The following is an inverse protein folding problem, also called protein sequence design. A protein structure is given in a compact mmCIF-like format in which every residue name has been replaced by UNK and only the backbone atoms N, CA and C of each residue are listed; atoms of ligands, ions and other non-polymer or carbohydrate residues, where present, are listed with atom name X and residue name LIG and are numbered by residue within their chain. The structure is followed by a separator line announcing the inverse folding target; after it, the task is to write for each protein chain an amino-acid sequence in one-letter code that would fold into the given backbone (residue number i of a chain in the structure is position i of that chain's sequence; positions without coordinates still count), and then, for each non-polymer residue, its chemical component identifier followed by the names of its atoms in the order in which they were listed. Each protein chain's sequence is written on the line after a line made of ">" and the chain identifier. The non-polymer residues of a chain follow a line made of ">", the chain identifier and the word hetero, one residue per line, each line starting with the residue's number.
data_IF_762962269872
#
_entry.id   IF_762962269872
#
_cell.length_a   1.000
_cell.length_b   1.000
_cell.length_c   1.000
_cell.angle_alpha   90.00
_cell.angle_beta   90.00
_cell.angle_gamma   90.00
#
_symmetry.space_group_name_H-M   'P 1'
#
loop_
_entity.id
_entity.type
_entity.pdbx_description
1 polymer ?
#
# COMPACT_ATOMS: atom_id res chain seq x y z
N UNK A 1 4.55 -3.90 7.35
CA UNK A 1 5.58 -5.08 6.58
C UNK A 1 5.61 -6.54 6.28
N UNK A 2 5.19 -7.56 7.05
CA UNK A 2 4.85 -8.94 6.95
C UNK A 2 3.86 -9.43 5.76
N UNK A 3 2.94 -8.69 5.46
CA UNK A 3 2.29 -9.12 4.36
C UNK A 3 2.55 -9.02 3.07
N UNK A 4 4.17 -8.64 2.51
CA UNK A 4 4.51 -8.53 0.99
C UNK A 4 5.05 -9.64 1.12
N UNK A 5 5.66 -10.41 2.07
CA UNK A 5 6.75 -11.55 1.71
C UNK A 5 6.67 -12.83 2.75
N UNK A 6 6.57 -12.61 3.97
CA UNK A 6 6.53 -13.30 4.92
C UNK A 6 5.10 -14.71 5.07
N UNK A 7 3.95 -14.36 4.66
CA UNK A 7 2.85 -15.41 5.14
C UNK A 7 2.79 -16.25 3.98
N UNK A 8 3.25 -15.57 2.79
CA UNK A 8 3.53 -16.04 1.52
C UNK A 8 4.88 -17.22 1.55
N UNK A 9 5.65 -16.66 2.02
CA UNK A 9 6.88 -18.17 2.41
C UNK A 9 6.42 -18.49 3.35
N UNK A 10 5.41 -18.36 4.41
CA UNK A 10 5.01 -19.26 5.57
C UNK A 10 4.24 -20.28 4.53
N UNK A 11 3.53 -20.11 3.50
CA UNK A 11 2.72 -20.77 3.10
C UNK A 11 3.37 -22.02 2.06
N UNK A 12 4.65 -21.89 2.00
CA UNK A 12 5.40 -22.56 0.86
C UNK A 12 6.40 -23.23 1.90
N UNK A 13 6.86 -22.78 3.07
CA UNK A 13 8.22 -23.03 4.27
C UNK A 13 7.36 -24.10 5.47
N UNK A 14 6.64 -23.33 5.68
CA UNK A 14 5.61 -23.99 7.36
C UNK A 14 4.41 -23.52 7.45
N UNK A 15 3.76 -24.46 6.56
CA UNK A 15 2.18 -24.05 6.24
C UNK A 15 1.30 -24.58 7.40
N UNK A 16 2.06 -25.58 8.60
CA UNK A 16 1.32 -25.90 9.95
C UNK A 16 1.75 -24.42 10.54
N UNK A 17 2.66 -23.38 10.56
CA UNK A 17 3.03 -22.20 11.07
C UNK A 17 1.81 -21.10 10.66
N UNK A 18 2.05 -21.22 9.39
CA UNK A 18 0.86 -20.33 8.73
C UNK A 18 -0.75 -20.35 9.54
N UNK A 19 -0.75 -21.71 9.49
CA UNK A 19 -2.30 -21.90 10.12
C UNK A 19 -3.17 -21.86 11.04
N UNK A 20 -1.58 -21.73 12.34
CA UNK A 20 -1.73 -21.18 13.26
C UNK A 20 -1.72 -19.64 13.67
N UNK A 21 -0.77 -18.94 12.59
CA UNK A 21 -0.95 -17.79 12.77
C UNK A 21 -2.35 -16.86 11.95
N UNK A 22 -2.91 -17.35 11.08
CA UNK A 22 -4.52 -17.15 10.50
C UNK A 22 -5.17 -17.38 11.88
N UNK A 23 -5.55 -18.13 12.47
CA UNK A 23 -6.45 -18.26 13.38
C UNK A 23 -6.22 -17.97 14.50
N UNK A 24 -4.63 -17.12 15.10
CA UNK A 24 -4.53 -16.27 15.96
C UNK A 24 -4.97 -14.72 15.91
N UNK A 25 -4.90 -14.42 14.46
CA UNK A 25 -5.69 -13.68 13.85
C UNK A 25 -7.22 -13.41 14.05
N UNK A 26 -8.09 -14.82 13.87
CA UNK A 26 -9.34 -14.54 13.81
C UNK A 26 -9.80 -14.56 15.12
N UNK A 27 -8.59 -14.95 16.26
CA UNK A 27 -9.42 -14.80 17.68
C UNK A 27 -8.79 -12.89 18.17
N UNK A 28 -7.77 -12.65 17.42
CA UNK A 28 -7.72 -11.40 17.78
C UNK A 28 -8.52 -10.00 17.27
N UNK A 29 -9.22 -10.72 16.28
CA UNK A 29 -10.64 -10.02 15.87
C UNK A 29 -11.50 -10.45 16.36
N UNK A 30 -12.10 -11.50 16.92
CA UNK A 30 -12.75 -11.59 17.78
C UNK A 30 -12.95 -11.20 19.34
N UNK A 31 -11.76 -10.77 19.67
CA UNK A 31 -11.43 -10.43 21.38
C UNK A 31 -11.36 -8.54 21.16
N UNK A 32 -10.97 -8.11 19.72
CA UNK A 32 -10.77 -6.65 19.79
C UNK A 32 -11.83 -5.94 18.77
N UNK A 33 -12.12 -6.75 18.01
CA UNK A 33 -13.64 -6.69 17.18
C UNK A 33 -12.98 -5.48 16.13
N UNK A 34 -11.51 -5.55 15.87
CA UNK A 34 -10.90 -5.10 14.80
C UNK A 34 -9.30 -5.72 14.56
N UNK A 35 -9.49 -6.19 13.23
CA UNK A 35 -8.34 -6.50 12.86
C UNK A 35 -6.59 -5.78 13.60
N UNK A 36 -5.88 -6.02 14.25
CA UNK A 36 -4.72 -5.26 14.77
C UNK A 36 -3.37 -4.73 13.28
N UNK A 37 -3.10 -3.93 13.49
CA UNK A 37 -2.55 -3.46 12.06
C UNK A 37 -0.79 -3.75 12.68
N UNK A 38 -0.49 -3.10 13.92
CA UNK A 38 0.96 -3.76 14.87
C UNK A 38 0.69 -4.22 16.05
N UNK A 39 0.29 -4.88 16.19
CA UNK A 39 -0.48 -6.03 17.36
C UNK A 39 2.02 -5.99 18.40
N UNK A 40 1.93 -5.57 19.45
CA UNK A 40 2.69 -6.04 20.28
C UNK A 40 3.11 -5.48 21.94
N UNK A 41 1.78 -6.28 22.58
CA UNK A 41 1.41 -7.59 22.16
C UNK A 41 -0.19 -7.31 22.01
N UNK A 42 -0.61 -6.00 21.90
CA UNK A 42 -1.78 -5.75 21.83
C UNK A 42 -1.68 -5.03 20.62
N UNK A 43 -2.98 -4.63 19.51
CA UNK A 43 -2.85 -2.92 19.22
C UNK A 43 -2.17 -1.39 18.91
N UNK A 44 -0.83 -1.28 18.35
CA UNK A 44 0.58 -0.02 18.89
C UNK A 44 -0.39 0.35 17.22
N UNK A 45 -0.53 2.02 17.37
CA UNK A 45 -0.66 3.53 16.00
C UNK A 45 0.55 3.26 15.40
N UNK A 46 0.93 1.66 14.75
CA UNK A 46 2.18 1.88 13.53
C UNK A 46 1.30 0.72 12.83
N UNK A 47 1.87 0.74 11.70
CA UNK A 47 1.81 1.82 10.75
C UNK A 47 0.80 2.12 9.87
N UNK A 48 0.67 2.21 8.83
CA UNK A 48 -0.37 3.07 7.96
C UNK A 48 -0.81 1.01 7.61
N UNK A 49 -2.29 1.94 6.52
CA UNK A 49 -2.74 1.05 6.25
C UNK A 49 -3.81 -0.76 7.26
N UNK A 50 -4.52 -1.34 6.69
CA UNK A 50 -5.19 -2.11 7.32
C UNK A 50 -4.01 -3.77 6.56
N UNK A 51 -3.65 -3.76 6.67
CA UNK A 51 -2.45 -4.89 5.31
C UNK A 51 -2.80 -6.03 6.25
N UNK A 52 -2.92 -6.30 7.04
CA UNK A 52 -3.67 -7.40 7.68
C UNK A 52 -4.85 -8.25 7.08
N UNK A 53 -5.92 -7.11 6.49
CA UNK A 53 -6.82 -7.49 5.79
C UNK A 53 -6.61 -8.11 4.12
N UNK A 54 -5.11 -7.96 3.75
CA UNK A 54 -4.63 -8.33 2.49
C UNK A 54 -4.09 -9.99 2.89
N UNK A 55 -3.81 -10.18 3.82
CA UNK A 55 -3.33 -11.68 4.21
C UNK A 55 -4.96 -12.34 4.19
N UNK A 56 -6.43 -11.85 5.17
CA UNK A 56 -7.02 -12.31 5.27
C UNK A 56 -7.67 -12.67 3.63
N UNK A 57 -8.06 -11.64 2.94
CA UNK A 57 -8.10 -11.50 1.44
C UNK A 57 -7.53 -12.61 0.80
N UNK A 58 -6.09 -12.96 0.70
CA UNK A 58 -5.27 -13.41 0.31
C UNK A 58 -5.72 -15.10 0.88
N UNK A 59 -5.76 -15.58 1.56
CA UNK A 59 -5.85 -16.93 2.90
C UNK A 59 -7.35 -16.88 2.32
N UNK A 60 -8.27 -16.45 1.94
CA UNK A 60 -9.70 -16.30 1.26
C UNK A 60 -9.60 -17.04 -0.18
N UNK A 61 -8.91 -16.48 -0.33
CA UNK A 61 -9.29 -16.61 -2.10
C UNK A 61 -8.30 -17.98 -2.25
N UNK A 62 -6.90 -18.04 -1.53
CA UNK A 62 -5.85 -18.93 -1.45
C UNK A 62 -6.38 -20.16 -1.41
N UNK A 63 -7.43 -20.51 -0.46
CA UNK A 63 -8.09 -21.78 0.18
C UNK A 63 -7.65 -22.10 1.50
N UNK A 64 -6.83 -21.03 2.30
CA UNK A 64 -5.68 -21.54 3.17
C UNK A 64 -6.52 -21.59 4.70
N UNK A 65 -7.95 -21.78 4.48
CA UNK A 65 -8.81 -21.49 6.19
C UNK A 65 -9.82 -22.37 5.68
N UNK A 66 -10.67 -22.43 6.98
CA UNK A 66 -11.91 -23.59 6.98
C UNK A 66 -12.87 -22.38 6.54
N UNK A 67 -13.88 -23.22 6.15
CA UNK A 67 -15.52 -22.37 6.19
C UNK A 67 -15.20 -21.39 6.93
N UNK A 68 -15.87 -22.05 8.20
CA UNK A 68 -16.35 -21.22 9.02
C UNK A 68 -14.98 -20.19 9.95
N UNK A 69 -13.89 -20.40 9.39
CA UNK A 69 -12.60 -19.17 9.61
C UNK A 69 -12.95 -18.13 8.38
N UNK A 70 -13.09 -18.49 7.21
CA UNK A 70 -13.51 -17.59 5.96
C UNK A 70 -14.70 -16.40 6.69
N UNK A 71 -15.58 -16.82 7.06
CA UNK A 71 -16.60 -16.62 7.33
C UNK A 71 -15.63 -15.39 8.47
N UNK A 72 -15.44 -15.11 9.05
CA UNK A 72 -14.64 -14.58 10.24
C UNK A 72 -13.89 -13.60 9.90
N UNK A 73 -13.13 -14.07 9.10
CA UNK A 73 -11.76 -13.55 8.49
C UNK A 73 -12.46 -12.36 7.40
N UNK A 74 -13.92 -12.34 6.84
CA UNK A 74 -14.40 -11.55 5.80
C UNK A 74 -15.17 -10.58 6.53
N UNK A 75 -15.38 -11.08 8.05
CA UNK A 75 -16.09 -10.13 8.55
C UNK A 75 -15.02 -9.12 9.49
N UNK A 76 -13.78 -9.82 9.94
CA UNK A 76 -13.10 -8.54 10.29
C UNK A 76 -12.61 -7.43 8.56
N UNK A 77 -12.17 -8.01 7.82
CA UNK A 77 -12.09 -7.34 6.54
C UNK A 77 -13.23 -6.08 6.64
N UNK A 78 -14.90 -6.38 6.33
CA UNK A 78 -15.41 -5.91 6.43
C UNK A 78 -15.41 -4.94 7.31
N UNK A 79 -15.34 -4.96 8.47
CA UNK A 79 -15.21 -4.39 9.45
C UNK A 79 -14.42 -2.93 9.35
N UNK A 80 -13.13 -3.92 9.20
CA UNK A 80 -11.90 -2.40 8.58
C UNK A 80 -12.34 -1.56 7.48
N UNK A 81 -12.91 -2.18 6.53
CA UNK A 81 -13.12 -1.45 5.25
C UNK A 81 -14.14 -0.87 5.01
N UNK A 82 -15.45 -1.23 5.96
CA UNK A 82 -16.36 -0.27 5.87
C UNK A 82 -17.64 -0.16 6.72
N UNK A 83 -16.86 -0.36 7.89
CA UNK A 83 -16.77 0.13 9.24
C UNK A 83 -16.16 1.61 9.59
N UNK A 84 -16.94 2.28 10.65
CA UNK A 84 -16.88 3.38 11.36
C UNK A 84 -15.90 3.21 12.37
N UNK A 85 -14.69 3.66 12.21
CA UNK A 85 -13.81 4.30 13.49
C UNK A 85 -13.95 4.91 14.41
N UNK A 86 -13.57 5.83 15.49
CA UNK A 86 -13.69 6.53 16.58
C UNK A 86 -12.45 7.48 15.49
N UNK A 87 -12.44 8.51 15.48
CA UNK A 87 -11.02 9.46 14.97
C UNK A 87 -9.90 9.25 15.63
N UNK A 88 -9.96 8.69 17.15
CA UNK A 88 -8.74 8.81 18.42
C UNK A 88 -9.08 7.08 18.16
N UNK A 89 -9.40 5.99 17.71
CA UNK A 89 -9.18 4.78 17.81
C UNK A 89 -7.84 4.51 16.55
N UNK A 90 -7.09 3.37 17.39
CA UNK A 90 -5.76 3.21 16.77
C UNK A 90 -5.96 1.88 15.82
N UNK A 91 -7.29 1.63 15.95
CA UNK A 91 -7.81 0.45 14.84
C UNK A 91 -8.56 0.71 13.50
N UNK A 92 -8.69 0.21 12.82
CA UNK A 92 -9.21 0.85 11.18
C UNK A 92 -9.02 2.00 10.24
N UNK A 93 -9.02 1.54 9.15
CA UNK A 93 -8.88 2.68 8.18
C UNK A 93 -9.30 4.02 8.47
N UNK A 94 -7.98 5.25 9.05
CA UNK A 94 -7.86 6.25 9.55
C UNK A 94 -8.32 7.26 7.98
N UNK A 95 -9.00 8.32 8.69
CA UNK A 95 -9.42 9.23 7.58
C UNK A 95 -10.49 8.46 6.73
N UNK A 96 -10.94 7.52 6.64
CA UNK A 96 -11.79 6.92 5.66
C UNK A 96 -12.59 7.07 4.35
N UNK A 97 -13.82 8.38 5.21
CA UNK A 97 -14.70 9.02 4.66
C UNK A 97 -14.20 9.48 3.93
N UNK A 98 -12.89 10.44 3.16
CA UNK A 98 -12.10 11.16 2.59
C UNK A 98 -11.90 10.36 0.72
N UNK A 99 -11.57 8.81 1.46
CA UNK A 99 -11.20 8.22 0.44
C UNK A 99 -12.11 7.36 -0.33
N UNK A 100 -13.32 7.15 1.10
CA UNK A 100 -14.51 6.37 0.51
C UNK A 100 -15.28 7.27 -0.40
N UNK A 101 -15.25 8.78 -0.40
CA UNK A 101 -16.16 9.60 -1.39
C UNK A 101 -15.36 10.33 -2.21
N UNK A 102 -13.92 10.29 -2.22
CA UNK A 102 -13.07 11.33 -3.44
C UNK A 102 -11.92 10.42 -3.93
N UNK A 103 -11.31 8.69 -3.39
CA UNK A 103 -10.63 8.58 -3.42
C UNK A 103 -9.17 8.80 -3.22
N UNK A 104 -9.13 9.79 -2.58
CA UNK A 104 -7.82 10.54 -1.89
C UNK A 104 -7.61 11.18 -0.83
N UNK A 105 -6.96 11.31 0.16
CA UNK A 105 -6.98 12.07 1.50
C UNK A 105 -6.49 13.33 1.38
N UNK A 106 -6.86 14.86 1.28
CA UNK A 106 -6.39 15.70 1.46
C UNK A 106 -5.10 15.58 2.63
N UNK A 107 -3.82 16.58 2.66
CA UNK A 107 -2.59 16.43 3.71
C UNK A 107 -3.35 17.42 4.74
N UNK A 108 -4.36 18.12 5.06
CA UNK A 108 -5.05 18.71 5.59
C UNK A 108 -5.67 17.95 6.77
N UNK A 109 -6.49 16.89 6.16
CA UNK A 109 -7.33 15.86 6.29
C UNK A 109 -6.56 14.52 7.51
N UNK A 110 -5.59 14.19 6.75
CA UNK A 110 -4.45 13.18 6.98
C UNK A 110 -3.55 13.01 6.54
N UNK A 111 -2.77 12.76 7.89
CA UNK A 111 -0.96 12.47 7.40
C UNK A 111 -0.88 11.81 6.81
N UNK A 112 0.21 11.47 6.39
CA UNK A 112 0.48 9.81 4.97
C UNK A 112 -0.27 10.09 4.08
N UNK A 113 -1.31 11.14 3.73
CA UNK A 113 -2.18 10.85 2.69
C UNK A 113 -2.18 9.96 1.33
N UNK A 114 -0.92 10.22 0.90
CA UNK A 114 -0.52 9.56 -0.45
C UNK A 114 -0.01 7.74 -0.44
N UNK A 115 0.47 7.48 0.61
CA UNK A 115 0.70 5.85 0.98
C UNK A 115 -0.40 5.25 1.40
N UNK A 116 -1.20 6.05 2.50
CA UNK A 116 -2.30 5.82 2.84
C UNK A 116 -3.27 5.03 1.69
N UNK A 117 -3.92 6.26 0.81
CA UNK A 117 -4.33 6.05 -0.29
C UNK A 117 -4.08 4.94 -1.38
N UNK A 118 -2.68 4.69 -1.61
CA UNK A 118 -2.32 3.66 -1.74
C UNK A 118 -2.29 2.15 -1.04
N UNK A 119 -2.30 2.39 -0.15
CA UNK A 119 -2.33 0.92 0.59
C UNK A 119 -3.89 0.67 0.78
N UNK A 120 -4.87 1.16 0.53
CA UNK A 120 -6.41 1.20 0.78
C UNK A 120 -6.54 0.59 -0.44
N UNK A 121 -5.80 1.49 -1.94
CA UNK A 121 -6.30 0.48 -3.12
C UNK A 121 -5.22 -0.65 -2.71
N UNK A 122 -4.36 -1.38 -2.36
CA UNK A 122 -3.90 -2.85 -2.65
C UNK A 122 -4.40 -3.33 -1.88
N UNK A 123 -4.94 -3.13 -0.55
CA UNK A 123 -5.91 -3.58 0.61
C UNK A 123 -7.52 -3.77 -0.32
N UNK A 124 -8.46 -3.00 -1.28
CA UNK A 124 -9.44 -3.29 -1.74
C UNK A 124 -9.59 -3.79 -2.54
N UNK A 125 -8.42 -4.11 -3.75
CA UNK A 125 -8.11 -4.67 -4.58
C UNK A 125 -8.16 -6.24 -4.10
N UNK A 126 -7.18 -6.62 -3.25
CA UNK A 126 -7.53 -7.90 -2.77
C UNK A 126 -8.60 -8.14 -1.66
N UNK A 127 -9.50 -7.41 -1.14
CA UNK A 127 -10.71 -7.62 -0.86
C UNK A 127 -11.38 -7.49 -1.44
N UNK A 128 -11.69 -7.17 -3.46
CA UNK A 128 -12.58 -7.47 -4.04
C UNK A 128 -12.32 -9.06 -4.49
N UNK A 129 -11.36 -9.73 -4.57
CA UNK A 129 -10.98 -10.92 -4.80
C UNK A 129 -11.91 -11.93 -3.68
N UNK A 130 -11.05 -11.84 -2.50
CA UNK A 130 -12.37 -12.53 -1.47
C UNK A 130 -13.40 -12.27 -1.54
N UNK A 131 -14.18 -11.31 -1.97
CA UNK A 131 -15.54 -10.77 -1.67
C UNK A 131 -16.21 -11.46 -3.13
N UNK A 132 -15.50 -11.69 -4.01
CA UNK A 132 -15.94 -13.07 -5.28
C UNK A 132 -16.15 -14.10 -4.84
N UNK A 133 -14.57 -14.37 -4.28
CA UNK A 133 -14.67 -15.95 -3.80
C UNK A 133 -16.02 -16.42 -3.09
N UNK A 134 -16.15 -15.19 -1.99
CA UNK A 134 -17.43 -15.57 -1.14
C UNK A 134 -18.75 -15.45 -1.92
N UNK A 135 -19.00 -14.86 -2.99
CA UNK A 135 -20.30 -14.46 -3.53
C UNK A 135 -20.75 -12.91 -3.30
N UNK A 136 -19.72 -12.11 -2.75
CA UNK A 136 -20.16 -11.10 -1.70
C UNK A 136 -20.19 -9.88 -3.04
N UNK A 137 -21.04 -10.17 -3.99
CA UNK A 137 -20.92 -9.35 -5.16
C UNK A 137 -21.16 -7.74 -5.43
N UNK A 138 -21.90 -7.67 -4.36
CA UNK A 138 -22.02 -5.89 -4.14
C UNK A 138 -20.42 -5.36 -3.54
N UNK A 139 -20.13 -5.85 -3.03
CA UNK A 139 -18.78 -5.20 -2.08
C UNK A 139 -17.50 -5.18 -3.02
N UNK A 140 -17.71 -6.36 -3.53
CA UNK A 140 -16.61 -6.43 -5.17
C UNK A 140 -16.79 -5.54 -5.90
N UNK A 141 -18.26 -5.14 -6.40
CA UNK A 141 -18.14 -4.32 -7.34
C UNK A 141 -18.03 -2.64 -6.61
N UNK A 142 -18.12 -2.78 -5.10
CA UNK A 142 -17.84 -1.22 -4.86
C UNK A 142 -15.83 -0.97 -4.59
N UNK A 143 -15.91 -2.22 -4.55
CA UNK A 143 -14.07 -1.79 -3.79
C UNK A 143 -13.67 -1.65 -5.67
N UNK A 144 -13.88 -1.99 -6.44
CA UNK A 144 -13.57 -1.98 -7.72
C UNK A 144 -13.52 -1.02 -8.35
N UNK A 145 -14.80 -0.25 -8.24
CA UNK A 145 -14.85 1.41 -8.68
C UNK A 145 -14.39 2.22 -7.48
N UNK A 146 -14.16 1.43 -6.47
CA UNK A 146 -12.85 2.72 -5.26
C UNK A 146 -12.14 2.69 -5.74
N UNK A 147 -11.69 1.48 -6.33
CA UNK A 147 -9.83 1.48 -6.33
C UNK A 147 -9.71 2.11 -7.64
N UNK A 148 -10.66 2.40 -8.61
CA UNK A 148 -10.27 3.11 -9.59
C UNK A 148 -10.38 3.94 -9.85
N UNK A 149 -11.27 4.79 -9.05
CA UNK A 149 -11.45 6.13 -8.71
C UNK A 149 -10.51 6.42 -8.28
N UNK A 150 -9.76 6.06 -7.08
CA UNK A 150 -8.76 5.87 -6.40
C UNK A 150 -6.96 6.26 -7.06
N UNK A 151 -7.15 5.14 -8.06
CA UNK A 151 -5.82 5.58 -9.36
C UNK A 151 -5.87 7.07 -9.77
N UNK A 152 -6.84 7.14 -10.18
CA UNK A 152 -7.39 8.25 -11.04
C UNK A 152 -6.89 9.71 -10.30
N UNK A 153 -7.42 9.38 -9.20
CA UNK A 153 -7.52 10.86 -7.76
C UNK A 153 -6.30 10.84 -7.53
N UNK A 154 -5.50 10.13 -7.33
CA UNK A 154 -4.21 10.43 -6.57
C UNK A 154 -2.83 10.47 -8.02
N UNK A 155 -3.39 9.74 -8.96
CA UNK A 155 -1.75 10.12 -10.29
C UNK A 155 -1.95 11.16 -10.80
N UNK A 156 -0.89 11.94 -10.80
CA UNK A 156 -0.41 13.11 -11.05
C UNK A 156 0.46 12.85 -12.22
N UNK A 157 -0.15 13.02 -13.61
CA UNK A 157 0.90 13.10 -15.18
C UNK A 157 1.61 13.80 -15.43
N UNK A 158 1.82 15.14 -15.10
CA UNK A 158 2.27 15.93 -15.22
C UNK A 158 3.85 15.51 -14.58
N UNK A 159 3.93 15.30 -13.28
CA UNK A 159 5.62 14.57 -12.36
C UNK A 159 4.86 13.41 -12.67
N UNK A 160 4.38 12.12 -13.13
CA UNK A 160 4.29 11.18 -13.02
C UNK A 160 4.66 10.03 -11.74
N UNK A 161 3.87 10.60 -10.87
CA UNK A 161 4.03 10.01 -9.53
C UNK A 161 2.42 10.50 -9.09
N UNK A 162 2.10 9.27 -8.36
CA UNK A 162 1.07 9.09 -6.83
C UNK A 162 1.31 10.56 -5.80
N UNK A 163 0.30 11.76 -6.15
CA UNK A 163 0.95 12.93 -5.72
C UNK A 163 -0.26 13.53 -4.78
N UNK A 164 0.55 14.57 -3.15
CA UNK A 164 -0.98 14.70 -2.33
C UNK A 164 -1.51 15.67 -3.24
N UNK A 165 -3.39 15.72 -3.28
CA UNK A 165 -4.05 17.10 -3.44
C UNK A 165 -4.98 18.03 -2.51
N UNK A 166 -5.16 18.56 -2.51
CA UNK A 166 -6.01 19.85 -1.51
C UNK A 166 -7.39 18.91 -1.49
N UNK A 167 -7.95 19.45 -0.80
CA UNK A 167 -9.94 19.46 -0.51
C UNK A 167 -10.13 19.46 -2.12
N UNK A 168 -10.09 20.78 -2.59
CA UNK A 168 -10.59 21.09 -3.61
C UNK A 168 -9.93 20.04 -5.07
N UNK A 169 -9.33 19.32 -5.02
CA UNK A 169 -8.44 18.21 -5.48
C UNK A 169 -7.66 18.93 -6.72
N UNK A 170 -7.23 20.41 -6.72
CA UNK A 170 -6.16 20.38 -7.05
C UNK A 170 -4.36 19.86 -6.40
N UNK A 171 -3.34 19.89 -7.20
CA UNK A 171 -2.36 19.35 -6.91
C UNK A 171 -1.10 20.05 -6.16
N UNK A 172 -0.82 20.01 -5.07
CA UNK A 172 0.65 20.46 -4.52
C UNK A 172 1.64 20.22 -5.55
N UNK A 173 2.26 21.58 -5.62
CA UNK A 173 3.60 21.46 -6.17
C UNK A 173 4.11 21.30 -5.21
N UNK A 174 5.16 20.15 -5.56
CA UNK A 174 6.20 18.87 -4.41
C UNK A 174 7.02 18.64 -5.48
N UNK A 175 8.56 18.77 -5.31
CA UNK A 175 9.57 18.14 -5.89
C UNK A 175 9.19 16.76 -5.71
N UNK A 176 9.72 16.19 -6.91
CA UNK A 176 9.34 14.42 -6.86
C UNK A 176 10.21 13.44 -6.09
N UNK A 177 11.28 14.84 -5.48
CA UNK A 177 12.05 13.66 -4.44
C UNK A 177 11.86 14.37 -3.05
N UNK A 178 10.94 14.53 -2.52
CA UNK A 178 10.13 14.99 -2.01
C UNK A 178 9.80 14.20 -0.92
N UNK A 179 10.34 13.73 0.59
CA UNK A 179 9.86 12.60 1.39
C UNK A 179 9.20 13.43 2.58
N UNK A 180 8.00 14.05 1.72
CA UNK A 180 7.05 14.55 2.94
C UNK A 180 6.49 13.76 3.56
N UNK A 181 6.50 13.65 4.97
CA UNK A 181 5.72 13.15 5.79
C UNK A 181 4.25 13.52 6.02
N UNK A 182 3.95 14.57 5.63
CA UNK A 182 2.70 14.92 5.18
C UNK A 182 1.90 13.85 3.97
N UNK A 183 2.83 13.39 2.95
CA UNK A 183 2.24 13.04 1.28
C UNK A 183 3.00 11.39 1.96
N UNK A 184 3.93 10.71 2.27
CA UNK A 184 4.58 9.55 2.66
C UNK A 184 5.16 9.31 3.66
N UNK A 185 5.20 7.88 3.57
CA UNK A 185 5.38 7.23 5.19
C UNK A 185 6.66 6.63 4.44
N UNK A 186 7.52 6.69 5.25
CA UNK A 186 9.62 6.48 5.16
C UNK A 186 9.85 5.91 3.58
N UNK A 187 9.58 7.15 3.50
CA UNK A 187 9.80 7.16 1.40
C UNK A 187 9.51 8.42 0.85
N UNK A 188 9.61 8.32 -0.27
CA UNK A 188 8.99 9.56 -0.93
C UNK A 188 8.45 9.47 -2.67
N UNK A 189 8.00 10.33 -3.12
CA UNK A 189 6.96 9.98 -4.38
C UNK A 189 7.90 9.02 -5.26
N UNK A 190 9.11 9.27 -5.32
CA UNK A 190 10.22 8.21 -6.45
C UNK A 190 9.77 6.66 -6.02
N UNK A 191 10.02 6.41 -4.73
CA UNK A 191 9.37 5.11 -4.25
C UNK A 191 7.76 4.59 -4.26
N UNK A 192 6.80 5.09 -3.93
CA UNK A 192 5.48 5.30 -3.92
C UNK A 192 4.98 5.15 -5.23
N UNK A 193 5.56 6.09 -6.36
CA UNK A 193 4.99 5.75 -7.69
C UNK A 193 4.80 4.67 -8.55
N UNK A 194 5.79 3.68 -8.41
CA UNK A 194 5.03 2.00 -8.45
C UNK A 194 4.38 1.43 -7.74
N UNK A 195 3.82 1.96 -6.98
CA UNK A 195 2.84 1.39 -5.66
C UNK A 195 1.28 1.05 -6.21
N UNK A 196 1.33 0.07 -7.46
CA UNK A 196 0.43 -0.23 -8.17
C UNK A 196 0.01 -1.64 -8.52
N UNK A 197 0.78 -2.74 -7.78
CA UNK A 197 1.59 -4.18 -8.23
C UNK A 197 -0.15 -4.93 -8.20
N UNK A 198 -1.13 -4.67 -7.99
CA UNK A 198 -2.27 -5.71 -8.36
C UNK A 198 -2.74 -5.05 -10.21
N UNK A 199 -2.25 -3.87 -10.47
CA UNK A 199 -2.89 -3.43 -11.83
C UNK A 199 -1.39 -2.87 -12.46
N UNK A 200 -0.79 -3.79 -12.60
CA UNK A 200 0.16 -3.42 -14.07
C UNK A 200 0.22 -3.03 -15.19
N UNK A 201 -0.56 -2.87 -15.53
CA UNK A 201 -0.80 -2.84 -17.12
C UNK A 201 -1.76 -1.48 -17.11
N UNK A 202 -2.42 -0.83 -16.04
CA UNK A 202 -2.87 0.30 -15.91
C UNK A 202 -1.42 1.08 -15.40
N UNK A 203 -0.73 0.27 -14.62
CA UNK A 203 0.56 1.78 -13.75
C UNK A 203 1.49 1.99 -15.66
N UNK A 204 1.58 1.01 -15.77
CA UNK A 204 2.17 1.02 -17.66
C UNK A 204 1.51 1.98 -18.15
N UNK A 205 0.49 2.04 -18.57
CA UNK A 205 -0.46 3.30 -19.27
C UNK A 205 -0.55 4.64 -18.37
N UNK A 206 -0.33 4.52 -17.21
CA UNK A 206 -0.17 5.94 -16.47
C UNK A 206 1.19 6.44 -16.68
N UNK A 207 2.06 5.91 -17.30
CA UNK A 207 3.07 5.81 -17.34
C UNK A 207 3.69 6.45 -18.88
N UNK A 208 2.51 6.51 -19.75
CA UNK A 208 2.24 6.57 -21.46
C UNK A 208 2.97 5.39 -22.35
N UNK A 209 3.01 3.94 -21.73
CA UNK A 209 3.34 3.22 -22.41
C UNK A 209 4.44 2.31 -21.88
N UNK A 210 4.34 1.27 -22.55
CA UNK A 210 5.54 0.05 -21.69
C UNK A 210 7.23 0.44 -21.66
N UNK A 211 7.44 1.51 -22.93
CA UNK A 211 8.39 1.92 -23.23
C UNK A 211 9.17 2.89 -22.38
N UNK A 212 8.14 3.90 -22.06
CA UNK A 212 8.40 5.20 -20.89
C UNK A 212 8.46 4.71 -19.65
N UNK A 213 7.73 3.63 -19.57
CA UNK A 213 7.56 2.82 -18.17
C UNK A 213 8.77 2.30 -17.36
N UNK A 214 9.52 1.67 -19.05
CA UNK A 214 10.46 0.77 -18.80
C UNK A 214 12.03 1.38 -18.78
N UNK A 215 12.25 2.71 -19.58
CA UNK A 215 12.71 3.75 -19.31
C UNK A 215 12.86 4.78 -17.89
N UNK A 216 11.66 4.78 -17.27
CA UNK A 216 11.21 4.94 -15.68
C UNK A 216 12.20 4.36 -14.91
N UNK A 217 11.60 2.66 -15.06
CA UNK A 217 11.90 1.66 -14.00
C UNK A 217 13.77 1.63 -14.09
N UNK A 218 14.16 1.76 -15.10
CA UNK A 218 15.93 2.15 -15.35
C UNK A 218 16.53 3.05 -14.81
N UNK A 219 15.90 4.43 -15.09
CA UNK A 219 15.85 5.66 -14.57
C UNK A 219 16.16 5.31 -12.68
N UNK A 220 14.67 4.45 -12.17
CA UNK A 220 14.78 4.31 -10.53
C UNK A 220 16.19 3.41 -10.39
N UNK A 221 16.84 2.84 -10.95
CA UNK A 221 18.08 1.83 -10.73
C UNK A 221 19.24 2.61 -10.96
N UNK A 222 19.30 4.04 -11.53
CA UNK A 222 20.17 4.44 -12.21
C UNK A 222 20.81 6.36 -11.65
N UNK A 223 19.58 6.20 -11.03
CA UNK A 223 19.04 7.94 -10.71
C UNK A 223 20.14 8.32 -9.85
N UNK A 224 21.11 8.67 -9.53
CA UNK A 224 22.09 9.32 -8.47
C UNK A 224 21.96 10.78 -8.55
N UNK A 225 21.20 11.83 -8.89
CA UNK A 225 21.26 12.95 -9.13
C UNK A 225 20.83 13.79 -7.77
N UNK A 226 21.93 14.36 -7.36
CA UNK A 226 22.10 15.03 -6.13
C UNK A 226 20.70 16.65 -6.22
N UNK A 227 20.13 16.95 -5.08
CA UNK A 227 20.08 16.20 -3.66
C UNK A 227 19.28 14.44 -3.60
N UNK A 228 19.85 13.81 -3.04
CA UNK A 228 19.11 12.16 -3.51
C UNK A 228 17.51 12.60 -2.89
N UNK A 229 16.90 13.15 -2.04
CA UNK A 229 16.19 13.11 -1.44
C UNK A 229 16.03 14.75 -0.79
N UNK A 230 14.23 15.07 -0.58
CA UNK A 230 14.43 16.63 -0.03
C UNK A 230 13.84 15.80 1.19
N UNK A 231 14.59 15.94 2.58
CA UNK A 231 13.63 15.96 4.13
C UNK A 231 12.08 16.34 4.10
N UNK A 232 11.52 15.67 5.01
CA UNK A 232 10.26 16.67 5.60
C UNK A 232 11.22 17.91 6.31
N UNK A 233 10.14 18.46 6.61
CA UNK A 233 10.49 19.53 6.83
C UNK A 233 10.89 19.88 8.41
N UNK A 234 11.09 18.55 9.25
CA UNK A 234 11.96 18.42 10.62
C UNK A 234 13.20 18.54 10.11
N UNK A 235 13.54 18.64 9.49
CA UNK A 235 15.56 18.98 9.03
C UNK A 235 16.59 17.65 9.54
N UNK A 236 15.81 16.78 10.01
CA UNK A 236 16.26 15.51 10.60
C UNK A 236 16.47 14.47 9.05
N UNK A 237 17.74 14.10 9.02
CA UNK A 237 17.42 12.78 8.11
C UNK A 237 17.48 11.80 8.80
N UNK A 238 16.45 10.81 8.39
CA UNK A 238 16.13 9.44 9.06
C UNK A 238 17.05 8.71 8.38
N UNK A 239 16.85 7.32 9.28
CA UNK A 239 17.71 6.15 8.93
C UNK A 239 17.85 5.78 7.48
N UNK A 240 16.39 5.83 7.45
CA UNK A 240 15.94 5.27 5.67
C UNK A 240 16.37 5.70 4.93
N UNK A 241 16.21 7.13 4.95
CA UNK A 241 17.07 8.25 3.81
C UNK A 241 18.66 8.33 3.94
N UNK A 242 19.25 8.01 5.42
CA UNK A 242 20.65 7.47 5.38
C UNK A 242 20.73 6.38 4.45
N UNK A 243 20.65 5.04 4.47
CA UNK A 243 20.81 3.95 4.11
C UNK A 243 20.49 4.16 2.75
N UNK A 244 19.29 4.56 2.12
CA UNK A 244 19.17 5.09 0.45
C UNK A 244 20.54 5.90 0.19
N UNK A 245 20.78 6.56 0.59
CA UNK A 245 22.41 7.44 0.53
C UNK A 245 23.60 6.71 0.64
N UNK A 246 23.40 5.91 0.93
CA UNK A 246 25.05 4.89 1.26
C UNK A 246 24.86 3.98 -0.07
N UNK A 247 23.60 3.59 -0.36
CA UNK A 247 23.46 2.58 -1.74
C UNK A 247 22.98 3.31 -2.94
N UNK A 248 22.85 4.28 -3.03
CA UNK A 248 22.40 5.21 -4.19
C UNK A 248 23.57 4.92 -5.35
N UNK A 249 24.78 4.84 -5.52
CA UNK A 249 25.82 4.75 -6.28
C UNK A 249 25.71 3.48 -7.13
N UNK A 250 25.02 2.18 -6.68
CA UNK A 250 24.74 0.83 -7.04
C UNK A 250 23.15 0.55 -7.61
N UNK A 251 22.47 1.48 -6.30
CA UNK A 251 21.05 1.26 -6.68
C UNK A 251 20.25 2.41 -6.97
N UNK A 252 20.78 3.86 -7.34
CA UNK A 252 20.52 5.05 -7.75
C UNK A 252 19.23 5.14 -6.29
N UNK A 253 17.48 5.38 -7.08
CA UNK A 253 17.01 5.70 -5.93
C UNK A 253 16.04 4.80 -5.55
N UNK A 254 16.30 3.02 -5.95
CA UNK A 254 15.91 2.06 -5.30
C UNK A 254 16.36 1.45 -4.05
N UNK A 255 15.26 2.16 -2.95
CA UNK A 255 15.38 2.04 -1.72
C UNK A 255 15.28 0.89 -1.16
N UNK A 256 15.93 -0.15 -1.34
CA UNK A 256 15.79 -1.28 -1.06
C UNK A 256 15.53 -2.00 1.02
N UNK A 257 16.40 -1.04 1.33
CA UNK A 257 16.49 -0.83 2.99
C UNK A 257 14.97 -0.74 3.30
N UNK A 258 14.05 -0.56 2.87
CA UNK A 258 12.49 -0.44 2.90
C UNK A 258 11.32 -0.68 2.27
N UNK A 259 10.57 -1.13 3.13
CA UNK A 259 9.35 -1.79 2.21
C UNK A 259 8.39 -1.14 0.92
N UNK A 260 8.52 0.09 1.04
CA UNK A 260 8.03 0.82 -0.32
C UNK A 260 8.65 0.70 -1.77
N UNK A 261 9.50 0.43 -1.39
CA UNK A 261 10.22 -0.46 -2.68
C UNK A 261 10.78 -1.84 -3.05
N UNK A 262 10.07 -2.56 -1.84
CA UNK A 262 10.18 -4.31 -2.19
C UNK A 262 9.77 -4.74 -3.55
N UNK A 263 8.38 -4.43 -3.81
CA UNK A 263 7.69 -4.85 -5.18
C UNK A 263 8.11 -4.29 -6.12
N UNK A 264 9.36 -3.14 -6.77
CA UNK A 264 9.06 -2.29 -7.84
C UNK A 264 10.05 -3.59 -8.38
N UNK A 265 10.80 -4.43 -7.97
CA UNK A 265 11.60 -5.74 -9.31
C UNK A 265 10.12 -6.44 -9.10
N UNK A 266 8.89 -7.02 -8.88
CA UNK A 266 7.91 -8.00 -9.21
C UNK A 266 7.16 -6.97 -10.37
N UNK A 267 7.09 -5.40 -10.21
CA UNK A 267 6.30 -4.38 -10.99
C UNK A 267 7.58 -4.57 -12.31
N UNK A 268 8.65 -4.27 -12.22
CA UNK A 268 9.54 -4.54 -13.56
C UNK A 268 9.29 -6.06 -14.43
N UNK A 269 9.30 -7.00 -13.91
CA UNK A 269 9.11 -8.39 -14.29
C UNK A 269 7.52 -8.36 -14.94
N UNK A 270 6.91 -8.00 -14.23
CA UNK A 270 5.13 -7.98 -14.73
C UNK A 270 5.04 -7.13 -16.09
N UNK A 271 5.77 -5.66 -15.91
CA UNK A 271 5.80 -5.06 -16.90
C UNK A 271 6.26 -5.63 -18.46
N UNK A 272 7.09 -6.47 -18.36
CA UNK A 272 8.17 -7.14 -19.34
C UNK A 272 9.91 -6.16 -19.52
N UNK A 273 9.71 -5.11 -18.55
CA UNK A 273 11.11 -4.35 -18.33
C UNK A 273 12.22 -5.35 -17.92
N UNK A 274 12.22 -6.48 -18.78
CA UNK A 274 13.70 -6.87 -18.79
C UNK A 274 15.21 -5.98 -19.60
N UNK A 275 15.71 -5.70 -18.93
CA UNK A 275 17.65 -5.01 -19.33
C UNK A 275 18.27 -6.03 -20.25
N UNK A 276 18.08 -5.02 -21.60
CA UNK A 276 18.75 -5.53 -22.53
C UNK A 276 20.18 -4.17 -22.02
#
# INVERSE_FOLDING_TARGET
>A
DSYNTVYLWLDLAAPDVLARLLEGWVNAYKEAGWLPTWPSPGERQSMIGTMGDVVFAWAIVSGKASEEAKAVMYQAIRQDTFGESSESSPFGRACSKYYDEKGFFPPSECPDCVSRALMNMVADSAIAHAADTLGMADDAAVLRTRVSRAVDANWNPELAIFGPRDEAGNWYNISVKSWSSQAYTEGGALQYRFCLPFDVPRLVGLHGGREKFCETIRGHFTDTTLPLFEPSSLSIITHEQKELSLISDRFGQYAHNNQPSHHVLGVALAAGCYTA
#
